data_IF_642420362187
#
_entry.id   IF_642420362187
#
_cell.length_a   1.000
_cell.length_b   1.000
_cell.length_c   1.000
_cell.angle_alpha   90.00
_cell.angle_beta   90.00
_cell.angle_gamma   90.00
#
_symmetry.space_group_name_H-M   'P 1'
#
loop_
_entity.id
_entity.type
_entity.pdbx_description
1 polymer ?
#
# COMPACT_ATOMS: atom_id res chain seq x y z
N UNK A 1 -5.06 0.01 13.66
CA UNK A 1 -4.96 -0.87 12.66
C UNK A 1 -3.90 -1.08 11.85
N UNK A 2 -2.70 -1.61 12.44
CA UNK A 2 -1.35 -1.48 11.56
C UNK A 2 -1.51 -1.76 10.37
N UNK A 3 -0.99 -0.93 9.41
CA UNK A 3 -1.03 -1.16 7.84
C UNK A 3 0.19 -2.58 8.20
N UNK A 4 -0.14 -3.57 7.01
CA UNK A 4 1.09 -4.08 7.15
C UNK A 4 2.36 -3.32 6.44
N UNK A 5 3.87 -3.48 7.24
CA UNK A 5 4.48 -3.00 6.13
C UNK A 5 5.49 -3.69 5.14
N UNK A 6 5.69 -2.69 3.54
CA UNK A 6 5.91 -3.46 2.69
C UNK A 6 5.26 -2.94 1.65
N UNK A 7 6.04 -2.81 0.92
CA UNK A 7 5.58 -3.11 -0.44
C UNK A 7 3.98 -3.83 -1.03
N UNK A 8 2.70 -3.24 -1.94
CA UNK A 8 1.93 -4.04 -2.12
C UNK A 8 2.25 -5.03 -3.07
N UNK A 9 1.56 -6.45 -2.86
CA UNK A 9 1.75 -7.41 -3.68
C UNK A 9 1.38 -7.39 -4.73
N UNK A 10 2.10 -7.63 -5.71
CA UNK A 10 1.67 -7.19 -7.37
C UNK A 10 1.32 -8.73 -7.90
N UNK A 11 0.68 -8.92 -8.21
CA UNK A 11 0.17 -10.42 -9.40
C UNK A 11 1.00 -10.45 -10.22
N UNK A 12 1.84 -11.19 -10.54
CA UNK A 12 2.88 -12.18 -11.65
C UNK A 12 2.47 -12.27 -12.91
N UNK A 13 1.16 -12.33 -12.99
CA UNK A 13 0.51 -12.56 -13.98
C UNK A 13 0.17 -11.59 -15.02
N UNK A 14 -0.52 -10.62 -14.24
CA UNK A 14 -1.22 -9.15 -14.70
C UNK A 14 -0.25 -8.22 -14.27
N UNK A 15 0.73 -8.13 -13.32
CA UNK A 15 1.34 -6.71 -13.03
C UNK A 15 0.17 -6.26 -12.38
N UNK A 16 -1.00 -6.41 -12.04
CA UNK A 16 -1.27 -5.36 -11.09
C UNK A 16 -1.33 -5.99 -9.54
N UNK A 17 -1.39 -4.56 -8.95
CA UNK A 17 -1.42 -4.07 -7.17
C UNK A 17 -2.78 -4.78 -6.91
N UNK A 18 -2.75 -5.51 -5.67
CA UNK A 18 -4.04 -5.95 -5.11
C UNK A 18 -4.51 -4.96 -4.18
N UNK A 19 -5.58 -4.55 -4.86
CA UNK A 19 -6.47 -3.26 -4.67
C UNK A 19 -7.42 -3.87 -2.98
N UNK A 20 -6.81 -4.76 -2.56
CA UNK A 20 -7.40 -5.13 -1.08
C UNK A 20 -6.28 -4.55 0.02
N UNK A 21 -5.46 -4.79 -0.46
CA UNK A 21 -4.02 -3.92 0.77
C UNK A 21 -4.53 -2.15 0.27
N UNK A 22 -4.31 -1.80 1.44
CA UNK A 22 -3.80 -0.12 1.81
C UNK A 22 -2.71 0.41 1.67
N UNK A 23 -2.69 1.24 0.55
CA UNK A 23 -1.45 1.89 0.43
C UNK A 23 -0.63 2.97 1.45
N UNK A 24 0.49 1.80 2.07
CA UNK A 24 1.02 2.29 3.04
C UNK A 24 1.98 4.03 3.07
N UNK A 25 2.14 4.15 1.66
CA UNK A 25 3.14 5.41 1.52
C UNK A 25 4.61 5.89 1.97
N UNK A 26 4.78 4.72 3.18
CA UNK A 26 6.09 5.07 3.98
C UNK A 26 7.17 3.93 3.56
N UNK A 27 6.46 2.76 2.93
CA UNK A 27 7.27 1.91 2.61
C UNK A 27 7.81 1.88 0.92
N UNK A 28 8.94 2.17 0.51
CA UNK A 28 9.56 2.45 -0.68
C UNK A 28 9.03 0.98 -1.39
N UNK A 29 9.03 1.19 -2.96
CA UNK A 29 8.15 0.61 -4.07
C UNK A 29 6.58 -0.07 -3.49
N UNK A 30 6.27 1.25 -2.83
CA UNK A 30 4.86 1.35 -3.37
C UNK A 30 4.58 2.09 -4.73
N UNK A 31 3.32 1.66 -5.56
CA UNK A 31 3.09 2.00 -6.82
C UNK A 31 2.58 3.89 -6.39
N UNK A 32 3.06 4.53 -6.92
CA UNK A 32 2.45 6.08 -6.79
C UNK A 32 1.18 6.28 -7.04
N UNK A 33 0.57 5.49 -8.27
CA UNK A 33 -0.67 5.64 -8.67
C UNK A 33 -1.89 5.45 -7.66
N UNK A 34 -1.50 5.10 -6.66
CA UNK A 34 -2.53 4.52 -5.73
C UNK A 34 -3.01 5.49 -4.59
N UNK A 35 -4.17 5.24 -4.01
CA UNK A 35 -4.46 6.22 -3.29
C UNK A 35 -3.71 6.18 -1.69
N UNK A 36 -3.48 6.83 -0.94
CA UNK A 36 -2.79 7.29 0.06
C UNK A 36 -4.00 6.85 1.76
N UNK A 37 -3.48 5.94 2.13
CA UNK A 37 -4.15 5.23 3.60
C UNK A 37 -3.76 7.29 4.16
N UNK A 38 -4.90 7.34 5.07
CA UNK A 38 -5.33 8.18 5.56
C UNK A 38 -4.91 7.97 7.33
N UNK A 39 -3.44 7.91 7.78
CA UNK A 39 -3.55 7.47 9.21
C UNK A 39 -3.58 8.40 9.98
N UNK A 40 -4.94 8.17 10.43
CA UNK A 40 -4.96 9.53 12.03
C UNK A 40 -3.40 9.00 13.41
N UNK A 41 -2.96 10.42 12.94
CA UNK A 41 -2.27 10.77 14.04
C UNK A 41 -2.26 10.53 15.26
N UNK A 42 -2.45 9.76 15.95
CA UNK A 42 -2.49 9.73 17.22
C UNK A 42 -1.47 10.71 18.30
N UNK A 43 -3.19 11.28 19.31
CA UNK A 43 -2.28 12.33 20.22
C UNK A 43 -1.34 11.91 20.81
#
# INVERSE_FOLDING_TARGET
>A
MGIKPGPKKTAASTGETDKRQRDNKETPKNDPSLKPHKHKKGD
#
